data_IF_951607205123
#
_entry.id   IF_951607205123
#
_cell.length_a   1.000
_cell.length_b   1.000
_cell.length_c   1.000
_cell.angle_alpha   90.00
_cell.angle_beta   90.00
_cell.angle_gamma   90.00
#
_symmetry.space_group_name_H-M   'P 1'
#
loop_
_entity.id
_entity.type
_entity.pdbx_description
1 polymer ?
#
# COMPACT_ATOMS: atom_id res chain seq x y z
N UNK A 1 36.89 -43.80 30.52
CA UNK A 1 36.90 -42.31 30.37
C UNK A 1 37.01 -41.30 29.05
N UNK A 2 37.62 -41.85 28.00
CA UNK A 2 38.03 -41.46 26.46
C UNK A 2 36.89 -41.62 25.86
N UNK A 3 35.45 -42.61 25.65
CA UNK A 3 35.02 -42.93 25.20
C UNK A 3 33.15 -41.69 25.48
N UNK A 4 33.49 -41.42 26.89
CA UNK A 4 32.59 -39.96 27.28
C UNK A 4 32.89 -38.46 26.75
N UNK A 5 34.13 -38.26 26.80
CA UNK A 5 34.56 -37.32 26.73
C UNK A 5 34.24 -37.34 24.85
N UNK A 6 34.24 -38.41 23.66
CA UNK A 6 33.98 -37.92 22.36
C UNK A 6 32.69 -37.90 22.53
N UNK A 7 32.10 -38.62 23.02
CA UNK A 7 30.19 -38.20 22.61
C UNK A 7 29.97 -36.87 23.57
N UNK A 8 30.64 -36.50 24.60
CA UNK A 8 30.03 -34.78 24.77
C UNK A 8 30.62 -33.84 23.83
N UNK A 9 31.89 -34.18 23.14
CA UNK A 9 32.32 -33.47 22.16
C UNK A 9 31.49 -33.47 20.80
N UNK A 10 31.14 -34.63 20.64
CA UNK A 10 30.13 -34.91 19.11
C UNK A 10 28.61 -34.09 19.38
N UNK A 11 28.14 -34.54 20.94
CA UNK A 11 27.30 -33.54 20.80
C UNK A 11 27.30 -32.16 20.93
N UNK A 12 28.22 -31.43 21.85
CA UNK A 12 28.21 -30.01 21.64
C UNK A 12 28.72 -29.57 20.23
N UNK A 13 29.12 -30.04 19.45
CA UNK A 13 29.29 -29.49 17.97
C UNK A 13 27.79 -29.96 17.16
N UNK A 14 27.09 -31.02 17.43
CA UNK A 14 25.70 -31.47 17.01
C UNK A 14 24.70 -29.87 17.31
N UNK A 15 25.17 -30.08 18.57
CA UNK A 15 23.85 -28.21 19.24
C UNK A 15 24.61 -27.05 19.02
N UNK A 16 25.93 -27.15 18.19
CA UNK A 16 26.15 -25.88 17.64
C UNK A 16 25.59 -25.49 16.25
N UNK A 17 25.82 -26.81 15.57
CA UNK A 17 25.49 -26.78 14.05
C UNK A 17 24.19 -26.36 14.29
N UNK A 18 22.96 -26.87 14.99
CA UNK A 18 21.71 -26.72 15.14
C UNK A 18 21.51 -25.00 15.20
N UNK A 19 22.15 -24.78 16.30
CA UNK A 19 22.03 -23.21 16.93
C UNK A 19 22.27 -22.15 15.41
N UNK A 20 23.17 -22.68 14.87
CA UNK A 20 24.07 -21.62 13.26
C UNK A 20 22.76 -21.73 12.19
N UNK A 21 22.51 -23.18 12.45
CA UNK A 21 21.02 -22.71 11.20
C UNK A 21 19.95 -22.00 11.66
N UNK A 22 20.15 -22.66 12.56
CA UNK A 22 18.67 -21.75 13.26
C UNK A 22 18.98 -19.81 13.65
N UNK A 23 20.30 -19.35 13.35
CA UNK A 23 20.46 -18.28 13.48
C UNK A 23 20.65 -17.51 11.87
N UNK A 24 21.12 -18.80 10.86
CA UNK A 24 21.02 -18.12 9.54
C UNK A 24 19.56 -18.70 8.72
N UNK A 25 18.82 -19.20 9.48
CA UNK A 25 17.17 -19.20 8.75
C UNK A 25 16.60 -17.60 9.16
N UNK A 26 16.76 -17.37 10.45
CA UNK A 26 16.72 -16.01 10.95
C UNK A 26 17.16 -14.88 9.90
N UNK A 27 18.46 -14.80 9.79
CA UNK A 27 19.06 -13.51 9.06
C UNK A 27 18.33 -13.87 7.89
N UNK A 28 17.85 -14.39 7.33
CA UNK A 28 17.57 -14.52 5.72
C UNK A 28 16.44 -14.45 5.90
N UNK A 29 15.54 -14.57 6.69
CA UNK A 29 14.12 -13.97 6.82
C UNK A 29 14.18 -12.56 6.95
N UNK A 30 15.42 -12.11 8.06
CA UNK A 30 15.39 -10.54 9.08
C UNK A 30 15.54 -9.74 7.62
N UNK A 31 16.43 -10.44 6.44
CA UNK A 31 16.75 -9.40 5.26
C UNK A 31 15.58 -9.53 4.30
N UNK A 32 14.52 -10.34 4.18
CA UNK A 32 13.14 -10.50 3.33
C UNK A 32 12.27 -9.97 3.90
N UNK A 33 12.38 -9.33 5.44
CA UNK A 33 11.72 -8.74 5.87
C UNK A 33 11.67 -7.18 5.83
N UNK A 34 13.40 -6.92 5.85
CA UNK A 34 13.86 -5.31 5.17
C UNK A 34 13.46 -4.68 4.05
N UNK A 35 13.42 -5.51 3.00
CA UNK A 35 12.81 -5.00 1.83
C UNK A 35 11.21 -4.72 1.75
N UNK A 36 10.01 -5.57 2.73
CA UNK A 36 9.29 -5.13 2.85
C UNK A 36 8.76 -3.80 3.36
N UNK A 37 9.59 -3.11 4.18
CA UNK A 37 9.34 -1.88 4.62
C UNK A 37 9.28 -0.54 4.06
N UNK A 38 9.78 -0.52 2.82
CA UNK A 38 9.52 0.99 2.33
C UNK A 38 8.65 0.44 0.59
N UNK A 39 8.50 1.52 0.12
CA UNK A 39 7.77 1.89 -1.17
C UNK A 39 8.66 1.49 -2.52
N UNK A 40 8.47 1.01 -3.41
CA UNK A 40 9.05 0.85 -4.69
C UNK A 40 9.17 2.13 -5.19
N UNK A 41 10.21 2.47 -6.45
CA UNK A 41 10.00 3.20 -7.29
C UNK A 41 8.53 4.03 -8.16
N UNK A 42 8.33 2.82 -8.17
CA UNK A 42 7.11 3.04 -9.08
C UNK A 42 5.62 3.42 -8.45
N UNK A 43 5.51 2.84 -6.94
CA UNK A 43 4.75 3.11 -5.79
C UNK A 43 4.97 4.68 -6.14
N UNK A 44 6.36 5.60 -5.70
CA UNK A 44 6.27 6.73 -5.32
C UNK A 44 6.63 6.95 -6.59
N UNK A 45 6.15 6.96 -8.00
CA UNK A 45 5.80 7.47 -9.04
C UNK A 45 4.13 7.99 -9.06
N UNK A 46 3.86 6.58 -8.44
CA UNK A 46 2.13 6.72 -8.72
C UNK A 46 1.64 8.12 -7.88
N UNK A 47 2.32 7.79 -6.40
CA UNK A 47 1.71 9.16 -5.42
C UNK A 47 1.97 10.63 -6.05
N UNK A 48 3.41 10.57 -6.57
CA UNK A 48 3.63 12.15 -7.13
C UNK A 48 2.88 11.93 -8.69
N UNK A 49 2.32 11.28 -9.20
CA UNK A 49 1.65 11.69 -10.84
C UNK A 49 0.27 11.83 -10.04
N UNK A 50 -0.14 11.21 -9.11
CA UNK A 50 -1.72 11.55 -8.38
C UNK A 50 -1.65 13.07 -8.04
N UNK A 51 -0.59 13.34 -6.98
CA UNK A 51 -0.76 14.64 -6.60
C UNK A 51 0.12 15.73 -7.40
N UNK A 52 0.09 15.46 -8.75
CA UNK A 52 0.52 16.61 -9.28
C UNK A 52 0.02 17.55 -9.80
N UNK A 53 0.37 18.92 -10.01
CA UNK A 53 -1.09 19.93 -9.71
C UNK A 53 -2.14 20.06 -8.93
N UNK A 54 -1.93 19.33 -7.81
CA UNK A 54 -2.77 19.44 -6.72
C UNK A 54 -2.52 20.71 -6.02
N UNK A 55 -3.55 21.65 -5.42
CA UNK A 55 -3.17 22.56 -4.42
C UNK A 55 -4.34 22.47 -3.98
N UNK A 56 -4.36 22.33 -2.18
CA UNK A 56 -5.00 22.78 -1.35
C UNK A 56 -5.13 24.19 -1.23
N UNK A 57 -6.37 24.90 -1.28
CA UNK A 57 -6.40 26.00 -0.58
C UNK A 57 -5.15 26.57 -1.34
N UNK A 58 -4.58 26.50 -2.46
CA UNK A 58 -3.32 26.77 -2.80
C UNK A 58 -1.85 26.92 -2.39
N UNK A 59 -2.04 26.02 -1.46
CA UNK A 59 -0.94 25.57 -0.62
C UNK A 59 -0.31 23.90 -1.12
N UNK A 60 0.76 23.58 -0.72
CA UNK A 60 1.27 22.15 -1.08
C UNK A 60 0.75 21.14 -0.21
N UNK A 61 0.29 20.04 -0.85
CA UNK A 61 -0.55 19.21 -0.35
C UNK A 61 0.00 18.56 0.99
N UNK A 62 -0.15 18.36 1.99
CA UNK A 62 0.09 17.55 3.34
C UNK A 62 -0.67 16.53 3.33
N UNK A 63 0.75 15.51 3.61
CA UNK A 63 0.34 14.02 3.54
C UNK A 63 0.65 13.31 4.82
N UNK A 64 0.45 12.73 5.66
CA UNK A 64 0.58 11.81 6.23
C UNK A 64 1.69 11.11 6.68
N UNK A 65 2.81 11.10 7.20
CA UNK A 65 4.17 10.61 6.84
C UNK A 65 4.30 8.86 6.98
N UNK A 66 3.20 7.88 7.07
CA UNK A 66 3.15 6.81 6.96
C UNK A 66 2.03 6.11 5.95
N UNK A 67 1.97 5.25 5.72
CA UNK A 67 0.51 5.08 4.81
C UNK A 67 -0.17 4.60 5.86
N UNK A 68 -1.75 4.80 5.52
CA UNK A 68 -2.75 4.56 6.60
C UNK A 68 -3.19 2.70 6.32
N UNK A 69 -2.92 1.81 7.18
CA UNK A 69 -3.73 0.90 6.94
C UNK A 69 -5.89 1.32 7.29
N UNK A 70 -6.01 1.10 6.50
CA UNK A 70 -7.06 0.33 6.49
C UNK A 70 -7.79 -0.91 5.76
N UNK A 71 -8.33 -2.24 6.12
CA UNK A 71 -8.50 -3.16 5.45
C UNK A 71 -9.80 -3.06 5.13
N UNK A 72 -10.96 -2.62 5.38
CA UNK A 72 -12.00 -2.62 5.59
C UNK A 72 -12.65 -2.51 4.22
N UNK A 73 -11.81 -1.32 3.51
CA UNK A 73 -11.78 -1.43 1.69
C UNK A 73 -11.64 -2.20 0.86
N UNK A 74 -11.00 -3.70 1.74
CA UNK A 74 -11.19 -5.04 0.68
C UNK A 74 -12.41 -5.35 0.31
N UNK A 75 -13.69 -5.31 0.57
CA UNK A 75 -15.08 -5.86 0.51
C UNK A 75 -15.47 -5.76 -0.72
N UNK A 76 -14.48 -4.15 -1.64
CA UNK A 76 -14.81 -3.71 -2.98
C UNK A 76 -14.37 -4.77 -3.80
N UNK A 77 -13.64 -6.03 -3.24
CA UNK A 77 -12.45 -6.25 -4.29
C UNK A 77 -12.51 -7.83 -3.92
N UNK A 78 -13.66 -8.29 -2.48
CA UNK A 78 -14.03 -9.62 -2.47
C UNK A 78 -15.08 -10.19 -3.55
N UNK A 79 -15.27 -11.48 -3.33
CA UNK A 79 -16.28 -11.91 -4.15
C UNK A 79 -16.57 -12.06 -5.69
N UNK A 80 -15.45 -11.08 -6.30
CA UNK A 80 -15.32 -10.83 -7.89
C UNK A 80 -16.53 -10.00 -8.47
N UNK A 81 -17.48 -9.61 -7.40
CA UNK A 81 -18.65 -8.81 -7.89
C UNK A 81 -18.16 -7.31 -7.96
N UNK A 82 -18.71 -6.51 -9.34
CA UNK A 82 -18.24 -4.96 -9.23
C UNK A 82 -19.26 -4.07 -9.16
N UNK A 83 -20.65 -4.70 -8.49
CA UNK A 83 -21.72 -3.89 -7.84
C UNK A 83 -21.67 -3.24 -6.95
N UNK A 84 -20.53 -3.92 -5.75
CA UNK A 84 -19.79 -2.87 -4.82
C UNK A 84 -19.13 -1.31 -5.35
N UNK A 85 -18.27 -1.89 -6.50
CA UNK A 85 -17.75 -0.46 -6.86
C UNK A 85 -18.16 0.38 -7.26
N UNK A 86 -19.27 0.26 -8.28
CA UNK A 86 -20.22 0.82 -9.24
C UNK A 86 -21.23 1.38 -8.79
N UNK A 87 -22.00 1.07 -7.21
CA UNK A 87 -23.10 1.02 -6.59
C UNK A 87 -22.23 2.88 -5.70
N UNK A 88 -21.29 2.99 -5.62
CA UNK A 88 -20.58 3.88 -4.90
C UNK A 88 -19.84 4.99 -5.58
N UNK A 89 -19.82 5.18 -7.05
CA UNK A 89 -18.98 5.41 -7.88
C UNK A 89 -18.77 7.18 -7.71
N UNK A 90 -17.66 7.51 -7.74
CA UNK A 90 -17.20 8.69 -7.62
C UNK A 90 -16.90 9.99 -8.46
N UNK A 91 -16.38 11.14 -8.25
CA UNK A 91 -15.40 11.71 -9.61
C UNK A 91 -13.68 11.75 -9.24
N UNK A 92 -13.10 11.74 -10.24
CA UNK A 92 -13.53 11.79 -11.72
C UNK A 92 -13.92 10.18 -12.05
N UNK A 93 -14.31 10.18 -13.39
CA UNK A 93 -14.22 8.24 -13.36
C UNK A 93 -14.07 8.49 -15.33
N UNK A 94 -13.37 7.79 -16.22
CA UNK A 94 -13.34 8.36 -17.01
C UNK A 94 -13.34 7.22 -17.87
N UNK A 95 -14.03 6.17 -17.33
CA UNK A 95 -14.00 4.60 -18.30
C UNK A 95 -16.01 3.99 -17.79
N UNK A 96 -16.08 3.53 -18.61
CA UNK A 96 -17.88 3.06 -18.21
C UNK A 96 -17.49 2.06 -17.25
N UNK A 97 -18.42 1.34 -16.25
CA UNK A 97 -19.11 0.08 -15.77
C UNK A 97 -18.75 -1.40 -16.04
N UNK A 98 -18.68 -1.06 -17.47
CA UNK A 98 -18.38 -2.58 -18.17
C UNK A 98 -16.64 -2.66 -18.80
N UNK A 99 -16.33 -1.22 -18.52
CA UNK A 99 -14.92 -0.78 -19.38
C UNK A 99 -13.95 -1.70 -18.27
N UNK A 100 -14.77 -0.82 -17.01
CA UNK A 100 -14.01 -1.44 -15.35
C UNK A 100 -14.42 -2.85 -15.55
N UNK A 101 -14.97 -3.49 -16.00
CA UNK A 101 -15.09 -4.56 -15.65
C UNK A 101 -14.27 -5.66 -16.42
N UNK A 102 -13.89 -5.16 -17.19
CA UNK A 102 -12.65 -5.53 -18.07
C UNK A 102 -11.51 -6.14 -17.71
N UNK A 103 -11.31 -4.97 -16.90
CA UNK A 103 -10.18 -4.41 -16.16
C UNK A 103 -9.77 -5.08 -15.22
N UNK A 104 -10.94 -5.56 -14.24
CA UNK A 104 -11.08 -5.92 -12.60
C UNK A 104 -11.56 -7.50 -12.87
N UNK A 105 -10.66 -8.06 -13.59
CA UNK A 105 -10.77 -9.33 -13.59
C UNK A 105 -11.10 -10.34 -12.60
N UNK A 106 -11.57 -11.21 -12.04
CA UNK A 106 -11.33 -12.60 -10.70
C UNK A 106 -9.87 -12.05 -10.10
N UNK A 107 -9.28 -12.27 -11.41
CA UNK A 107 -7.75 -12.76 -10.87
C UNK A 107 -7.42 -11.03 -10.25
N UNK A 108 -7.02 -10.34 -11.06
CA UNK A 108 -7.09 -8.80 -10.66
C UNK A 108 -7.77 -8.43 -8.55
N UNK A 109 -9.07 -8.53 -9.12
CA UNK A 109 -9.67 -8.50 -7.72
C UNK A 109 -9.15 -9.29 -6.90
N UNK A 110 -8.94 -10.59 -6.70
CA UNK A 110 -7.73 -11.12 -5.63
C UNK A 110 -6.73 -10.79 -5.63
N UNK A 111 -5.36 -9.95 -6.03
CA UNK A 111 -4.54 -9.88 -5.95
C UNK A 111 -4.59 -8.71 -5.11
N UNK A 112 -5.62 -7.79 -5.59
CA UNK A 112 -5.71 -6.56 -4.84
C UNK A 112 -6.46 -6.81 -3.77
N UNK A 113 -7.09 -7.76 -3.11
CA UNK A 113 -7.89 -8.23 -2.03
C UNK A 113 -6.93 -8.42 -1.39
N UNK A 114 -5.25 -9.71 -1.75
CA UNK A 114 -4.80 -9.95 -1.34
C UNK A 114 -3.60 -9.28 -0.48
N UNK A 115 -3.32 -7.94 -1.25
CA UNK A 115 -2.39 -7.41 -1.36
C UNK A 115 -2.92 -6.24 0.04
N UNK A 116 -4.02 -6.21 0.35
CA UNK A 116 -4.88 -5.47 1.29
C UNK A 116 -4.74 -5.76 2.45
N UNK A 117 -4.68 -7.57 2.41
CA UNK A 117 -4.87 -8.06 3.16
C UNK A 117 -3.70 -8.44 4.61
N UNK A 118 -2.44 -8.25 3.28
CA UNK A 118 -1.16 -8.13 4.14
C UNK A 118 -0.41 -7.03 3.77
N UNK A 119 -1.15 -5.63 3.96
CA UNK A 119 -0.65 -4.60 3.76
C UNK A 119 0.14 -3.65 5.40
N UNK A 120 0.48 -3.51 5.65
CA UNK A 120 1.66 -2.88 6.86
C UNK A 120 1.70 -2.07 6.50
N UNK A 121 2.09 -0.77 7.68
CA UNK A 121 2.07 0.40 7.24
C UNK A 121 3.57 1.19 6.91
N UNK A 122 4.02 1.86 6.09
CA UNK A 122 5.11 2.15 5.60
C UNK A 122 5.25 3.64 5.66
N UNK A 123 6.51 3.75 6.28
CA UNK A 123 6.78 5.10 6.38
C UNK A 123 7.61 5.78 5.00
N UNK A 124 6.56 7.06 4.31
CA UNK A 124 6.93 8.03 3.18
C UNK A 124 8.05 8.59 3.28
N UNK A 125 9.16 8.50 2.22
CA UNK A 125 10.40 8.55 2.19
C UNK A 125 10.50 10.57 1.47
N UNK A 126 10.81 11.45 2.05
CA UNK A 126 10.64 12.84 1.43
C UNK A 126 11.53 12.97 -0.04
N UNK A 127 12.36 12.25 0.13
CA UNK A 127 12.80 12.28 -0.89
C UNK A 127 12.82 11.47 -2.40
N UNK A 128 12.10 10.47 -2.51
CA UNK A 128 11.51 10.60 -3.18
C UNK A 128 9.85 11.32 -3.87
N UNK A 129 9.81 12.05 -2.84
CA UNK A 129 8.20 12.80 -3.03
C UNK A 129 8.65 14.07 -4.29
N UNK A 130 7.58 14.34 -5.05
CA UNK A 130 7.39 15.69 -5.49
C UNK A 130 7.75 17.09 -4.39
N UNK A 131 7.83 18.54 -4.76
CA UNK A 131 8.51 19.71 -3.69
C UNK A 131 6.87 20.03 -2.87
N UNK A 132 6.05 19.68 -3.80
CA UNK A 132 4.30 20.18 -3.63
C UNK A 132 3.96 19.35 -2.48
N UNK A 133 4.79 18.12 -1.97
CA UNK A 133 3.69 17.05 -1.21
C UNK A 133 4.66 17.33 0.16
N UNK A 134 4.17 18.10 1.12
CA UNK A 134 4.75 17.97 2.75
C UNK A 134 4.17 16.93 3.52
N UNK A 135 5.60 16.27 3.87
CA UNK A 135 5.04 15.62 5.31
C UNK A 135 4.73 15.47 6.55
N UNK A 136 3.49 14.92 7.64
CA UNK A 136 3.22 15.39 8.43
C UNK A 136 2.87 14.05 9.68
N UNK A 137 3.73 13.96 10.75
CA UNK A 137 3.49 13.17 11.92
C UNK A 137 2.07 13.46 12.75
N UNK A 138 1.65 14.68 12.91
CA UNK A 138 0.29 14.48 13.79
C UNK A 138 -0.96 14.95 12.80
N UNK A 139 -2.01 15.04 13.18
CA UNK A 139 -3.42 15.52 12.80
C UNK A 139 -3.92 16.65 13.77
N UNK A 140 -2.87 16.72 14.76
CA UNK A 140 -3.79 17.58 15.78
C UNK A 140 -4.11 18.75 15.89
N UNK A 141 -3.26 19.22 14.45
CA UNK A 141 -3.73 20.86 14.04
C UNK A 141 -4.84 20.51 13.20
N UNK A 142 -6.36 21.09 13.78
CA UNK A 142 -7.61 21.27 13.21
C UNK A 142 -7.73 22.42 12.16
N UNK A 143 -6.77 22.93 11.80
CA UNK A 143 -6.25 23.85 10.69
C UNK A 143 -6.03 23.36 9.98
N UNK A 144 -5.12 22.51 9.26
CA UNK A 144 -4.48 21.48 8.46
C UNK A 144 -4.93 20.19 7.90
N UNK A 145 -5.60 20.29 6.49
CA UNK A 145 -6.19 18.92 6.25
C UNK A 145 -4.67 18.47 5.83
N UNK A 146 -4.63 17.09 7.14
CA UNK A 146 -3.49 15.95 6.53
C UNK A 146 -4.48 14.98 6.12
N UNK A 147 -4.07 14.79 4.69
CA UNK A 147 -4.49 13.27 4.15
C UNK A 147 -3.61 12.49 4.57
N UNK A 148 -4.34 11.00 4.35
CA UNK A 148 -3.67 10.20 4.51
C UNK A 148 -4.21 9.50 3.20
N UNK A 149 -3.34 8.46 3.11
CA UNK A 149 -3.38 7.62 1.66
C UNK A 149 -2.67 5.96 2.13
N UNK A 150 -3.30 4.92 1.48
CA UNK A 150 -3.31 3.56 1.86
C UNK A 150 -1.56 3.21 1.00
N UNK A 151 -1.23 2.24 1.16
CA UNK A 151 0.28 1.47 0.34
C UNK A 151 -0.41 1.42 -1.03
N UNK A 152 -0.20 2.36 -2.08
CA UNK A 152 -0.47 1.57 -3.72
C UNK A 152 -0.10 -0.07 -3.94
N UNK A 153 -1.25 -0.17 -4.72
CA UNK A 153 -1.08 -1.64 -5.13
C UNK A 153 -1.50 -1.69 -6.57
N UNK A 154 0.27 -2.04 -7.03
CA UNK A 154 -0.05 -2.31 -8.35
C UNK A 154 0.34 -3.27 -9.10
N UNK A 155 -0.65 -3.70 -9.93
CA UNK A 155 -0.52 -5.07 -10.42
C UNK A 155 -0.45 -4.46 -12.20
N UNK A 156 0.54 -4.56 -12.89
CA UNK A 156 1.17 -4.72 -14.35
C UNK A 156 1.14 -2.79 -14.58
N UNK A 157 0.03 -2.60 -15.31
CA UNK A 157 -0.25 -1.49 -16.08
C UNK A 157 -1.64 -0.39 -14.81
N UNK A 158 -1.77 -1.51 -14.25
CA UNK A 158 -2.94 -1.09 -13.00
C UNK A 158 -2.25 -0.83 -11.58
N UNK A 159 -3.11 0.49 -11.17
CA UNK A 159 -3.16 0.64 -9.60
C UNK A 159 -3.79 1.24 -9.02
N UNK A 160 -4.32 0.35 -7.47
CA UNK A 160 -5.46 1.25 -6.68
C UNK A 160 -5.09 1.37 -5.00
N UNK A 161 -5.21 2.36 -4.74
CA UNK A 161 -5.15 2.92 -3.50
C UNK A 161 -6.31 3.78 -2.71
N UNK A 162 -6.56 3.98 -1.78
CA UNK A 162 -7.18 4.95 -1.02
C UNK A 162 -6.74 5.79 -0.61
N UNK A 163 -7.59 7.15 -0.63
CA UNK A 163 -7.07 8.64 0.07
C UNK A 163 -7.81 8.67 1.22
N UNK A 164 -7.90 8.77 2.24
CA UNK A 164 -8.65 9.63 3.61
C UNK A 164 -8.70 10.93 3.42
N UNK A 165 -9.91 11.98 3.85
CA UNK A 165 -9.38 13.51 4.04
C UNK A 165 -10.28 12.93 5.51
N UNK A 166 -10.87 14.33 5.86
CA UNK A 166 -11.42 14.30 6.85
C UNK A 166 -12.91 13.94 6.29
N UNK A 167 -13.54 14.53 5.14
CA UNK A 167 -14.81 14.69 5.25
C UNK A 167 -15.41 13.03 4.24
N UNK A 168 -13.99 12.36 3.36
CA UNK A 168 -14.87 11.60 2.75
C UNK A 168 -12.95 10.02 2.55
N UNK A 169 -13.48 8.53 2.37
CA UNK A 169 -12.47 7.58 1.90
C UNK A 169 -12.75 7.44 0.90
N UNK A 170 -11.79 7.88 -0.31
CA UNK A 170 -11.90 8.01 -1.94
C UNK A 170 -11.37 6.77 -1.85
N UNK A 171 -11.19 6.20 -2.74
CA UNK A 171 -10.75 4.52 -3.62
C UNK A 171 -10.21 5.46 -4.87
N UNK A 172 -9.38 5.31 -5.26
CA UNK A 172 -8.90 5.36 -6.68
C UNK A 172 -8.46 4.12 -7.47
N UNK A 173 -8.53 4.28 -8.57
CA UNK A 173 -8.22 3.21 -9.80
C UNK A 173 -7.27 3.56 -10.54
N UNK A 174 -6.02 3.41 -11.01
CA UNK A 174 -5.39 4.30 -11.97
C UNK A 174 -4.92 3.15 -13.08
N UNK A 175 -4.51 3.92 -14.31
CA UNK A 175 -3.76 3.07 -15.50
C UNK A 175 -2.59 3.39 -15.67
N UNK A 176 -1.87 2.85 -16.00
CA UNK A 176 -0.31 3.80 -16.56
C UNK A 176 -0.45 3.82 -18.20
N UNK A 177 -0.96 5.26 -18.75
CA UNK A 177 -1.22 5.45 -20.17
C UNK A 177 0.24 6.32 -20.35
N UNK A 178 0.85 6.01 -21.40
CA UNK A 178 2.17 6.97 -22.13
C UNK A 178 3.39 7.32 -20.38
N UNK A 179 3.61 6.28 -19.66
CA UNK A 179 4.23 6.61 -18.57
C UNK A 179 3.83 7.27 -17.52
N UNK A 180 2.72 7.94 -17.72
CA UNK A 180 1.88 8.55 -16.51
C UNK A 180 0.57 7.38 -16.00
N UNK A 181 0.60 7.82 -14.46
CA UNK A 181 -0.58 6.84 -14.01
C UNK A 181 -1.64 8.41 -13.97
N UNK A 182 -2.81 7.56 -14.94
CA UNK A 182 -4.20 8.53 -15.05
C UNK A 182 -5.11 7.82 -14.03
N UNK A 183 -6.33 8.16 -13.35
CA UNK A 183 -7.31 7.52 -12.60
C UNK A 183 -8.63 8.02 -14.01
N UNK A 184 -8.38 6.74 -13.63
CA UNK A 184 -10.09 5.73 -14.72
C UNK A 184 -11.33 5.64 -13.95
N UNK A 185 -11.38 4.81 -12.53
CA UNK A 185 -12.23 5.46 -11.41
C UNK A 185 -11.86 5.87 -10.15
N UNK A 186 -13.11 5.87 -9.41
CA UNK A 186 -12.96 6.66 -8.43
C UNK A 186 -14.63 6.40 -7.47
N UNK A 187 -14.39 5.87 -6.68
CA UNK A 187 -15.41 5.14 -5.96
C UNK A 187 -15.20 5.33 -4.39
N UNK A 188 -16.14 5.84 -3.44
CA UNK A 188 -16.14 6.06 -1.94
C UNK A 188 -16.64 5.14 -0.98
N UNK A 189 -15.39 4.57 0.08
CA UNK A 189 -15.79 3.56 1.07
C UNK A 189 -16.80 4.22 1.87
N UNK A 190 -16.52 5.53 2.20
CA UNK A 190 -17.67 6.47 3.24
C UNK A 190 -17.38 8.06 2.46
N UNK A 191 -18.94 8.50 2.59
CA UNK A 191 -19.15 10.05 2.68
C UNK A 191 -19.50 10.53 3.85
N UNK A 192 -18.65 11.18 4.75
CA UNK A 192 -19.14 11.83 5.99
C UNK A 192 -19.69 13.27 5.39
N UNK A 193 -20.86 13.07 5.24
CA UNK A 193 -22.10 14.07 5.14
C UNK A 193 -21.51 13.86 6.69
N UNK A 194 -21.34 15.64 6.94
CA UNK A 194 -22.23 16.70 8.02
C UNK A 194 -23.60 16.41 8.30
#
# INVERSE_FOLDING_TARGET
>A
MKQQVQITQKASNVIKAIIFLVFSIYAVRAQEYSKCDKLSKSEYFLINDFFSGQRIDGTDVTIYYKTHIDKEWIKYFEKSNLEMITKNVGIPVTISDKELGSILTKEILTKISHAILISKPIKLDKSYLNNNIKLKRSRKNKKMHVLRISKPIIIDNLAVFSKMSDDEIAIYIMKKLENKWQIIYTFYDRLVLE
#
